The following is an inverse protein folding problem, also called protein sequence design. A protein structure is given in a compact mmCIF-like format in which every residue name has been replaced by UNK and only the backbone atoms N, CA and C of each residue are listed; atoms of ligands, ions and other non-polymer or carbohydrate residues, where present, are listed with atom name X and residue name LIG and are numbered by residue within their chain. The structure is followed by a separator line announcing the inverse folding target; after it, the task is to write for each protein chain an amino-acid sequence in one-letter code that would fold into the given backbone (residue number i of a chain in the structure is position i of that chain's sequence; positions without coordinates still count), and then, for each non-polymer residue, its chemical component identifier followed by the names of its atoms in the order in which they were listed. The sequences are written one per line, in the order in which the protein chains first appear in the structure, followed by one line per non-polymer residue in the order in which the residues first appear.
data_IF_797116396955
#
_entry.id   IF_797116396955
#
_cell.length_a   1.000
_cell.length_b   1.000
_cell.length_c   1.000
_cell.angle_alpha   90.00
_cell.angle_beta   90.00
_cell.angle_gamma   90.00
#
_symmetry.space_group_name_H-M   'P 1'
#
loop_
_entity.id
_entity.type
_entity.pdbx_description
1 polymer ?
#
# COMPACT_ATOMS: atom_id res chain seq x y z
N UNK A 1 0.65 19.28 -2.74
CA UNK A 1 0.09 19.09 -1.61
C UNK A 1 0.86 20.45 -0.90
N UNK A 2 0.18 21.13 0.35
CA UNK A 2 0.81 22.35 0.84
C UNK A 2 1.03 22.35 2.47
N UNK A 3 1.87 22.06 2.03
CA UNK A 3 2.80 22.00 4.13
C UNK A 3 2.41 23.55 4.45
N UNK A 4 1.15 23.76 5.70
CA UNK A 4 1.64 25.02 5.87
C UNK A 4 2.61 24.67 7.55
N UNK A 5 3.33 26.01 7.51
CA UNK A 5 4.28 26.04 8.51
C UNK A 5 3.08 25.78 10.10
N UNK A 6 3.34 25.03 10.58
CA UNK A 6 2.88 25.53 12.24
C UNK A 6 4.16 25.51 12.99
N UNK A 7 4.21 26.36 14.15
CA UNK A 7 5.59 26.36 15.13
C UNK A 7 6.24 25.15 15.69
N UNK A 8 7.28 25.01 15.78
CA UNK A 8 8.01 24.04 16.43
C UNK A 8 7.35 23.60 18.11
N UNK A 9 7.08 22.65 18.44
CA UNK A 9 6.90 21.92 19.54
C UNK A 9 7.88 20.45 19.16
N UNK A 10 8.68 20.05 19.85
CA UNK A 10 9.43 18.94 19.93
C UNK A 10 8.53 17.89 20.16
N UNK A 11 7.72 17.30 19.42
CA UNK A 11 7.13 16.05 19.67
C UNK A 11 7.73 14.72 19.57
N UNK A 12 8.16 13.77 20.98
CA UNK A 12 8.51 13.12 20.99
C UNK A 12 8.50 11.70 20.29
N UNK A 13 9.27 10.98 20.07
CA UNK A 13 9.64 9.80 18.81
C UNK A 13 9.14 8.62 19.37
N UNK A 14 8.08 9.07 19.72
CA UNK A 14 6.61 7.82 19.82
C UNK A 14 5.65 7.93 18.84
N UNK A 15 5.60 9.60 18.00
CA UNK A 15 4.70 9.17 16.64
C UNK A 15 5.01 8.59 15.66
N UNK A 16 6.39 7.95 15.55
CA UNK A 16 7.08 7.55 14.08
C UNK A 16 7.55 5.80 13.99
N UNK A 17 7.02 5.51 15.60
CA UNK A 17 6.72 4.01 15.65
C UNK A 17 5.72 3.05 15.51
N UNK A 18 4.49 3.92 15.11
CA UNK A 18 3.13 3.17 14.52
C UNK A 18 2.83 2.92 13.29
N UNK A 19 3.79 3.14 12.24
CA UNK A 19 3.43 3.04 10.88
C UNK A 19 4.17 1.67 10.47
N UNK A 20 5.25 1.26 10.78
CA UNK A 20 5.89 0.13 10.03
C UNK A 20 7.06 -0.34 11.49
N UNK A 21 6.93 -1.53 11.82
CA UNK A 21 8.14 -2.29 11.97
C UNK A 21 8.87 -3.07 11.25
N UNK A 22 9.85 -2.42 10.86
CA UNK A 22 11.03 -3.60 9.60
C UNK A 22 11.57 -4.40 10.14
N UNK A 23 10.91 -5.56 10.18
CA UNK A 23 12.08 -7.15 10.77
C UNK A 23 13.13 -7.63 9.86
N UNK A 24 13.78 -7.31 9.82
CA UNK A 24 15.32 -8.17 9.01
C UNK A 24 15.37 -9.90 9.32
N UNK A 25 15.00 -9.93 8.35
CA UNK A 25 14.15 -11.58 8.31
C UNK A 25 15.22 -12.93 8.41
N UNK A 26 16.60 -12.19 7.89
CA UNK A 26 17.18 -13.04 7.84
C UNK A 26 18.50 -12.89 8.65
N UNK A 27 18.83 -11.62 9.32
CA UNK A 27 20.10 -11.77 10.62
C UNK A 27 19.94 -12.43 11.52
N UNK A 28 19.26 -12.99 12.24
CA UNK A 28 18.35 -13.40 13.33
C UNK A 28 17.86 -14.96 12.61
N UNK A 29 17.51 -15.63 11.52
CA UNK A 29 17.67 -16.99 11.18
C UNK A 29 18.84 -17.31 11.59
N UNK A 30 19.26 -18.00 12.31
CA UNK A 30 20.42 -18.97 12.47
C UNK A 30 19.45 -20.47 12.79
N UNK A 31 19.25 -20.83 11.45
CA UNK A 31 19.17 -22.66 11.35
C UNK A 31 17.97 -23.02 12.57
N UNK A 32 16.99 -23.23 12.02
CA UNK A 32 15.84 -23.38 12.72
C UNK A 32 14.59 -22.99 12.96
N UNK A 33 14.69 -21.75 13.24
CA UNK A 33 13.63 -21.17 13.73
C UNK A 33 12.73 -20.80 13.08
N UNK A 34 11.01 -21.61 13.24
CA UNK A 34 10.20 -21.27 11.86
C UNK A 34 9.93 -19.64 11.99
N UNK A 35 9.67 -18.94 11.10
CA UNK A 35 9.50 -17.82 10.27
C UNK A 35 8.12 -17.28 11.69
N UNK A 36 7.08 -18.06 12.14
CA UNK A 36 5.91 -18.42 12.47
C UNK A 36 6.07 -17.85 14.06
N UNK A 37 7.47 -18.05 14.92
CA UNK A 37 7.60 -18.46 16.00
C UNK A 37 7.81 -16.70 16.12
N UNK A 38 8.74 -16.42 15.16
CA UNK A 38 9.24 -14.97 15.11
C UNK A 38 8.04 -14.00 15.53
N UNK A 39 7.52 -14.14 14.01
CA UNK A 39 5.83 -13.47 13.90
C UNK A 39 6.00 -13.25 15.53
N UNK A 40 5.25 -14.39 16.35
CA UNK A 40 4.66 -14.59 17.25
C UNK A 40 5.46 -13.12 18.92
N UNK A 41 6.92 -13.78 18.55
CA UNK A 41 7.57 -13.20 19.50
C UNK A 41 7.38 -11.32 19.05
N UNK A 42 7.48 -11.08 17.55
CA UNK A 42 7.29 -9.54 17.45
C UNK A 42 5.46 -8.55 17.73
N UNK A 43 4.72 -9.66 17.74
CA UNK A 43 3.32 -9.88 17.91
C UNK A 43 2.99 -9.40 19.59
N UNK A 44 4.23 -10.14 20.64
CA UNK A 44 3.63 -9.79 21.73
C UNK A 44 4.71 -8.66 21.89
N UNK A 45 6.02 -8.50 21.50
CA UNK A 45 6.72 -7.01 21.69
C UNK A 45 5.63 -5.85 21.25
N UNK A 46 5.05 -5.80 19.88
CA UNK A 46 4.26 -4.73 20.15
C UNK A 46 3.00 -4.41 20.61
N UNK A 47 2.20 -6.06 21.24
CA UNK A 47 1.56 -5.54 22.27
C UNK A 47 2.57 -4.80 23.36
N UNK A 48 3.39 -5.70 24.23
CA UNK A 48 3.81 -5.07 25.13
C UNK A 48 3.69 -3.66 25.05
N UNK A 49 4.28 -2.83 23.69
CA UNK A 49 4.49 -1.50 23.76
C UNK A 49 2.63 -0.48 23.30
N UNK A 50 2.46 -1.10 23.19
CA UNK A 50 0.57 -0.81 23.05
C UNK A 50 0.23 -0.74 21.55
N UNK A 51 0.43 -1.26 20.53
CA UNK A 51 1.38 -1.32 19.01
C UNK A 51 0.65 -2.49 18.70
N UNK A 52 -0.68 -2.88 18.94
CA UNK A 52 -0.87 -4.45 18.46
C UNK A 52 -1.29 -4.33 16.67
N UNK A 53 -2.01 -3.06 16.12
CA UNK A 53 -2.57 -3.24 15.15
C UNK A 53 -1.09 -2.69 14.01
N UNK A 54 0.28 -2.75 14.51
CA UNK A 54 1.01 -2.34 13.92
C UNK A 54 1.68 -3.39 12.79
N UNK A 55 1.83 -3.09 11.47
CA UNK A 55 2.29 -4.25 10.28
C UNK A 55 3.58 -4.52 10.65
N UNK A 56 4.12 -5.45 10.21
CA UNK A 56 4.82 -6.13 10.27
C UNK A 56 5.85 -6.75 8.39
N UNK A 57 7.04 -5.35 8.57
CA UNK A 57 7.19 -5.96 7.15
C UNK A 57 8.26 -6.31 6.84
N UNK A 58 8.67 -7.60 6.74
CA UNK A 58 9.71 -8.53 6.11
C UNK A 58 10.68 -7.91 5.34
N UNK A 59 11.95 -7.15 5.95
CA UNK A 59 13.28 -7.03 4.83
C UNK A 59 13.76 -8.31 4.40
N UNK A 60 14.00 -8.42 3.37
CA UNK A 60 15.00 -9.35 2.26
C UNK A 60 15.86 -8.81 2.04
N UNK A 61 17.19 -8.98 2.65
CA UNK A 61 18.63 -8.09 1.95
C UNK A 61 19.63 -9.30 1.98
N UNK A 62 19.32 -10.67 2.03
CA UNK A 62 20.07 -11.66 1.76
C UNK A 62 19.55 -12.65 0.95
N UNK A 63 20.60 -14.23 0.60
CA UNK A 63 20.06 -15.12 -0.11
C UNK A 63 19.41 -16.31 0.83
N UNK A 64 19.19 -16.57 2.17
CA UNK A 64 18.58 -17.67 2.65
C UNK A 64 16.80 -16.82 2.98
N UNK A 65 16.61 -15.16 3.21
CA UNK A 65 15.34 -14.62 3.04
C UNK A 65 14.97 -15.05 1.71
N UNK A 66 15.85 -14.95 0.36
CA UNK A 66 15.01 -15.67 -1.00
C UNK A 66 15.00 -16.71 -1.14
N UNK A 67 15.83 -17.76 -0.16
CA UNK A 67 15.53 -19.02 -0.46
C UNK A 67 14.05 -19.50 0.52
N UNK A 68 13.98 -18.46 1.58
CA UNK A 68 12.69 -19.16 2.73
C UNK A 68 11.40 -17.78 2.34
N UNK A 69 11.39 -17.70 0.80
CA UNK A 69 10.67 -16.05 0.32
C UNK A 69 9.06 -16.57 1.10
N UNK A 70 8.92 -17.88 0.69
CA UNK A 70 7.24 -18.02 0.63
C UNK A 70 6.78 -18.48 2.02
N UNK A 71 7.71 -18.55 3.00
CA UNK A 71 7.32 -18.92 4.16
C UNK A 71 7.43 -17.51 4.70
N UNK A 72 8.21 -16.61 4.58
CA UNK A 72 8.03 -15.48 4.68
C UNK A 72 7.38 -14.60 4.44
N UNK A 73 6.67 -14.42 3.39
CA UNK A 73 5.90 -13.89 2.77
C UNK A 73 4.33 -14.45 3.23
N UNK A 74 3.80 -15.77 3.65
CA UNK A 74 2.89 -16.15 4.12
C UNK A 74 2.47 -15.65 5.80
N UNK A 75 3.86 -14.99 6.26
CA UNK A 75 3.72 -14.55 7.82
C UNK A 75 3.66 -13.07 7.70
N UNK A 76 4.48 -12.52 6.75
CA UNK A 76 4.61 -10.72 6.36
C UNK A 76 3.19 -10.28 5.82
N UNK A 77 3.15 -8.81 6.63
CA UNK A 77 1.95 -7.99 6.01
C UNK A 77 2.76 -7.46 4.63
N UNK A 78 3.78 -6.93 4.73
CA UNK A 78 4.80 -6.86 3.04
C UNK A 78 5.63 -6.97 3.35
N UNK A 79 6.50 -7.30 2.01
CA UNK A 79 7.71 -7.13 1.87
C UNK A 79 8.88 -6.25 1.50
N UNK A 80 10.19 -5.75 2.06
CA UNK A 80 10.98 -4.92 1.73
C UNK A 80 11.74 -5.26 1.31
N UNK A 81 12.59 -4.90 -0.63
CA UNK A 81 13.24 -5.42 -1.27
C UNK A 81 14.39 -4.80 -1.60
N UNK A 82 15.73 -4.92 -0.38
CA UNK A 82 16.58 -4.44 -0.17
C UNK A 82 17.87 -5.21 -1.12
N UNK A 83 17.90 -4.40 -2.31
CA UNK A 83 19.00 -4.69 -3.43
C UNK A 83 19.98 -4.20 -3.32
N UNK A 84 20.37 -3.52 -2.46
CA UNK A 84 22.21 -2.70 -2.56
C UNK A 84 22.85 -4.17 -1.48
N UNK A 85 22.15 -4.71 -0.45
CA UNK A 85 22.53 -5.64 0.43
C UNK A 85 22.56 -7.14 -0.81
N UNK A 86 21.43 -7.24 -1.15
CA UNK A 86 21.53 -8.47 -2.04
C UNK A 86 22.30 -8.95 -3.01
N UNK A 87 22.86 -7.35 -3.66
CA UNK A 87 23.97 -7.29 -4.74
C UNK A 87 25.53 -7.31 -3.92
N UNK A 88 25.44 -7.38 -2.91
CA UNK A 88 26.79 -8.20 -2.28
C UNK A 88 27.10 -9.88 -1.75
N UNK A 89 25.96 -10.36 -1.61
CA UNK A 89 26.11 -11.45 -1.53
C UNK A 89 25.81 -12.28 -2.79
N UNK A 90 25.47 -11.87 -3.57
CA UNK A 90 25.05 -12.47 -4.58
C UNK A 90 25.39 -11.98 -5.88
N UNK A 91 25.97 -12.79 -6.76
CA UNK A 91 26.61 -12.64 -8.63
C UNK A 91 25.50 -11.27 -9.18
N UNK A 92 26.16 -9.85 -9.34
CA UNK A 92 25.20 -9.07 -10.66
C UNK A 92 24.01 -9.66 -11.19
N UNK A 93 24.64 -10.78 -12.25
CA UNK A 93 24.56 -10.50 -13.52
C UNK A 93 22.89 -11.91 -12.90
N UNK A 94 22.97 -12.39 -12.12
CA UNK A 94 21.77 -13.22 -12.11
C UNK A 94 20.86 -13.01 -10.82
N UNK A 95 20.99 -12.19 -10.11
CA UNK A 95 20.58 -12.37 -8.49
C UNK A 95 19.34 -11.12 -8.44
N UNK A 96 20.11 -10.45 -8.63
CA UNK A 96 18.78 -8.87 -8.14
C UNK A 96 18.09 -8.81 -9.42
N UNK A 97 17.82 -8.89 -10.45
CA UNK A 97 16.81 -8.71 -11.34
C UNK A 97 15.82 -9.66 -11.13
N UNK A 98 16.37 -11.20 -11.39
CA UNK A 98 15.55 -12.43 -11.94
C UNK A 98 15.25 -12.82 -10.08
N UNK A 99 15.80 -12.38 -9.07
CA UNK A 99 15.09 -12.55 -7.86
C UNK A 99 13.81 -11.18 -7.47
N UNK A 100 13.93 -9.88 -7.98
CA UNK A 100 13.27 -8.38 -7.53
C UNK A 100 11.89 -8.94 -8.56
N UNK A 101 12.37 -9.31 -9.51
CA UNK A 101 10.76 -9.75 -10.41
C UNK A 101 9.76 -10.92 -9.54
N UNK A 102 10.81 -11.91 -9.59
CA UNK A 102 9.74 -13.06 -8.74
C UNK A 102 9.21 -12.72 -7.57
N UNK A 103 9.98 -12.01 -6.59
CA UNK A 103 9.49 -12.06 -5.40
C UNK A 103 8.32 -10.81 -5.60
N UNK A 104 8.50 -9.78 -6.41
CA UNK A 104 7.74 -8.55 -6.54
C UNK A 104 5.91 -9.24 -6.93
N UNK A 105 6.12 -10.53 -8.04
CA UNK A 105 4.97 -10.81 -8.70
C UNK A 105 4.20 -11.93 -7.78
N UNK A 106 5.30 -12.37 -6.73
CA UNK A 106 4.71 -13.60 -5.74
C UNK A 106 4.00 -12.35 -4.89
N UNK A 107 4.51 -11.47 -4.36
CA UNK A 107 3.70 -10.57 -3.11
C UNK A 107 2.04 -9.55 -4.04
N UNK A 108 2.38 -9.51 -5.57
CA UNK A 108 1.23 -9.15 -5.85
C UNK A 108 0.13 -10.70 -6.19
N UNK A 109 0.64 -11.46 -6.48
CA UNK A 109 -0.44 -12.31 -6.11
C UNK A 109 -0.71 -13.16 -5.11
N UNK A 110 -0.46 -12.91 -4.15
CA UNK A 110 -0.55 -12.89 -2.51
C UNK A 110 -1.17 -11.54 -1.94
N UNK A 111 -1.50 -10.60 -2.91
CA UNK A 111 -1.98 -9.14 -2.52
C UNK A 111 -1.42 -8.54 -1.19
N UNK A 112 -0.19 -8.29 -1.00
CA UNK A 112 0.51 -8.45 0.04
C UNK A 112 1.28 -7.10 -0.61
N UNK A 113 1.88 -5.74 -0.03
CA UNK A 113 2.68 -4.73 -0.67
C UNK A 113 3.96 -5.28 -1.09
N UNK A 114 4.82 -5.39 -2.15
CA UNK A 114 6.15 -5.25 -2.33
C UNK A 114 6.74 -3.90 -2.29
N UNK A 115 7.61 -3.65 -1.25
CA UNK A 115 8.17 -2.54 -1.51
C UNK A 115 9.91 -2.54 -1.93
N UNK A 116 10.34 -1.58 -3.07
CA UNK A 116 11.97 -1.52 -3.37
C UNK A 116 12.47 -0.78 -2.61
N UNK A 117 13.79 -0.85 -2.45
CA UNK A 117 14.67 0.42 -1.83
C UNK A 117 16.07 0.62 -2.53
N UNK A 118 16.46 1.41 -2.65
CA UNK A 118 18.25 2.08 -3.16
C UNK A 118 17.93 2.08 -4.67
N UNK A 119 17.26 2.87 -5.62
CA UNK A 119 16.53 3.38 -6.42
C UNK A 119 17.71 4.11 -7.27
N UNK A 120 18.35 5.23 -6.16
CA UNK A 120 18.24 6.77 -6.79
C UNK A 120 19.33 7.37 -6.01
N UNK A 121 20.80 6.39 -5.63
CA UNK A 121 21.66 6.59 -4.69
C UNK A 121 22.52 7.90 -5.03
N UNK A 122 22.95 7.95 -5.87
CA UNK A 122 23.41 9.59 -6.84
C UNK A 122 22.84 10.27 -6.32
N UNK A 123 21.56 9.93 -6.11
CA UNK A 123 21.11 11.79 -6.05
C UNK A 123 21.17 11.87 -4.31
N UNK A 124 21.70 11.63 -3.73
CA UNK A 124 22.75 11.87 -2.42
C UNK A 124 23.27 13.30 -2.80
N UNK A 125 24.24 13.20 -3.76
CA UNK A 125 25.10 14.38 -4.05
C UNK A 125 24.77 15.02 -5.06
N UNK A 126 24.11 14.30 -6.22
CA UNK A 126 23.46 15.14 -7.70
C UNK A 126 22.11 15.67 -7.22
N UNK A 127 21.48 16.55 -8.25
CA UNK A 127 20.55 17.18 -8.47
C UNK A 127 19.54 15.77 -9.60
N UNK A 128 20.18 15.29 -10.31
CA UNK A 128 19.50 14.51 -11.05
C UNK A 128 20.38 13.36 -10.93
N UNK A 129 19.09 11.73 -11.26
CA UNK A 129 19.57 10.85 -11.29
C UNK A 129 20.37 10.72 -12.47
N UNK A 130 20.94 9.14 -12.39
CA UNK A 130 21.39 8.86 -13.71
C UNK A 130 20.35 8.09 -14.74
N UNK A 131 20.70 7.85 -16.18
CA UNK A 131 19.88 7.27 -16.95
C UNK A 131 19.69 6.05 -16.62
N UNK A 132 20.50 5.17 -15.90
CA UNK A 132 20.29 3.64 -15.57
C UNK A 132 19.46 3.82 -14.31
N UNK A 133 19.17 5.11 -12.74
CA UNK A 133 18.34 4.91 -11.92
C UNK A 133 17.02 5.51 -12.48
N UNK A 134 17.41 6.07 -13.36
CA UNK A 134 15.58 6.73 -14.01
C UNK A 134 15.07 5.34 -14.32
N UNK A 135 15.72 4.54 -15.31
CA UNK A 135 14.95 3.42 -15.60
C UNK A 135 14.76 2.22 -15.05
N UNK A 136 15.59 2.06 -13.62
CA UNK A 136 15.33 1.36 -12.71
C UNK A 136 13.96 1.96 -11.87
N UNK A 137 13.99 2.92 -11.40
CA UNK A 137 12.55 2.96 -10.93
C UNK A 137 11.69 2.53 -11.83
N UNK A 138 11.39 3.30 -12.91
CA UNK A 138 10.47 2.63 -13.76
C UNK A 138 10.29 1.33 -14.05
N UNK A 139 11.15 0.89 -14.02
CA UNK A 139 11.06 -0.85 -14.10
C UNK A 139 10.71 -1.33 -12.70
N UNK A 140 10.67 -0.69 -11.54
CA UNK A 140 10.50 -1.35 -10.36
C UNK A 140 9.07 -0.84 -10.27
N UNK A 141 8.51 0.44 -10.74
CA UNK A 141 6.57 0.27 -11.41
C UNK A 141 6.01 -0.72 -12.01
N UNK A 142 7.09 -1.10 -13.54
CA UNK A 142 6.18 -1.96 -14.69
C UNK A 142 6.32 -3.34 -13.68
N UNK A 143 7.31 -3.74 -12.82
CA UNK A 143 7.71 -5.20 -12.01
C UNK A 143 5.93 -4.91 -10.78
N UNK A 144 5.24 -4.04 -10.90
CA UNK A 144 4.51 -3.82 -9.77
C UNK A 144 4.35 -3.72 -8.69
N UNK A 145 5.73 -3.04 -8.49
CA UNK A 145 5.69 -2.70 -7.05
C UNK A 145 5.09 -1.88 -6.49
N UNK A 146 4.67 -1.50 -4.85
CA UNK A 146 3.48 -1.10 -4.39
C UNK A 146 4.38 0.35 -4.01
N UNK A 147 5.58 0.34 -3.43
CA UNK A 147 6.02 1.81 -3.18
C UNK A 147 7.83 1.54 -3.16
N UNK A 148 8.08 2.87 -3.38
CA UNK A 148 9.43 2.97 -3.66
C UNK A 148 10.07 2.95 -1.95
N UNK A 149 10.79 3.27 -1.68
CA UNK A 149 11.62 3.81 0.15
C UNK A 149 13.05 4.31 -0.75
N UNK A 150 12.84 5.58 -0.31
CA UNK A 150 13.80 6.40 -0.25
C UNK A 150 14.83 6.70 0.99
N UNK A 151 15.88 5.91 1.14
CA UNK A 151 16.41 6.35 2.51
C UNK A 151 17.48 7.45 2.61
N UNK A 152 19.16 6.88 1.95
CA UNK A 152 20.28 8.20 2.28
C UNK A 152 19.83 9.51 1.14
N UNK A 153 19.25 9.57 0.64
CA UNK A 153 18.54 10.20 -0.69
C UNK A 153 17.72 10.98 0.00
N UNK A 154 16.72 11.23 0.94
CA UNK A 154 15.78 12.16 2.25
C UNK A 154 16.79 12.34 2.79
N UNK A 155 17.29 11.42 3.92
CA UNK A 155 17.47 11.54 5.06
C UNK A 155 18.75 12.84 5.49
N UNK A 156 19.82 12.19 4.33
CA UNK A 156 21.40 12.57 4.39
C UNK A 156 21.25 13.48 3.09
N UNK A 157 20.84 13.30 2.12
CA UNK A 157 20.90 14.12 0.52
C UNK A 157 21.05 15.32 0.89
N UNK A 158 21.34 16.55 -0.17
CA UNK A 158 21.36 17.91 -0.39
C UNK A 158 20.37 18.01 -1.24
N UNK A 159 19.45 17.52 -1.91
CA UNK A 159 18.46 17.75 -2.96
C UNK A 159 16.98 17.09 -2.28
N UNK A 160 16.53 16.71 -0.97
CA UNK A 160 15.80 15.46 -0.71
C UNK A 160 14.12 15.87 -1.45
N UNK A 161 14.15 17.28 -1.75
CA UNK A 161 12.56 17.56 -2.43
C UNK A 161 12.66 17.17 -4.01
N UNK A 162 13.85 17.48 -4.21
CA UNK A 162 14.09 16.87 -5.66
C UNK A 162 13.94 15.30 -5.83
N UNK A 163 14.25 15.22 -5.25
CA UNK A 163 14.54 13.53 -4.98
C UNK A 163 13.02 12.93 -5.12
N UNK A 164 12.44 13.00 -4.40
CA UNK A 164 11.04 12.50 -3.81
C UNK A 164 9.93 13.29 -5.45
N UNK A 165 10.71 14.97 -5.88
CA UNK A 165 9.81 15.07 -6.87
C UNK A 165 10.48 14.33 -8.48
N UNK A 166 11.16 14.02 -8.45
CA UNK A 166 11.97 13.61 -9.87
C UNK A 166 11.45 11.94 -9.56
N UNK A 167 11.13 11.22 -8.33
CA UNK A 167 11.06 9.74 -8.70
C UNK A 167 9.74 9.81 -8.60
N UNK A 168 9.18 10.77 -8.28
CA UNK A 168 7.17 10.79 -8.27
C UNK A 168 7.22 10.94 -10.04
N UNK A 169 7.28 11.81 -10.66
CA UNK A 169 7.46 11.94 -11.85
C UNK A 169 7.71 10.85 -12.80
N UNK A 170 9.19 9.87 -12.23
CA UNK A 170 9.23 8.77 -13.19
C UNK A 170 8.27 8.06 -12.59
N UNK A 171 7.66 7.38 -11.24
CA UNK A 171 6.21 6.68 -11.19
C UNK A 171 5.59 6.85 -11.66
N UNK A 172 5.02 8.13 -12.19
CA UNK A 172 3.92 8.48 -13.13
C UNK A 172 3.83 8.62 -14.32
N UNK A 173 4.90 8.20 -15.15
CA UNK A 173 5.05 7.97 -16.60
C UNK A 173 5.58 6.51 -16.78
N UNK A 174 5.98 5.97 -15.67
CA UNK A 174 5.91 4.47 -15.50
C UNK A 174 4.67 3.85 -15.59
N UNK A 175 3.82 3.95 -14.56
CA UNK A 175 2.28 4.04 -14.53
C UNK A 175 1.68 4.18 -15.82
N UNK A 176 1.88 5.26 -16.50
CA UNK A 176 1.13 5.63 -17.80
C UNK A 176 1.37 4.32 -19.09
N UNK A 177 2.34 3.19 -18.69
CA UNK A 177 2.31 2.54 -19.94
C UNK A 177 2.36 1.21 -19.54
N UNK A 178 1.82 1.28 -17.88
CA UNK A 178 1.66 0.29 -17.45
C UNK A 178 0.34 -0.44 -17.85
N UNK A 179 0.68 -1.78 -17.87
CA UNK A 179 -0.67 -3.17 -18.11
C UNK A 179 -1.13 -3.65 -17.57
N UNK A 180 -2.37 -2.38 -17.16
CA UNK A 180 -3.29 -3.23 -15.80
C UNK A 180 -4.13 -3.90 -16.22
N UNK A 181 -4.37 -4.39 -17.87
CA UNK A 181 -5.18 -5.23 -18.36
C UNK A 181 -4.50 -6.84 -18.32
N UNK A 182 -3.52 -6.47 -18.75
CA UNK A 182 -2.51 -8.22 -18.26
C UNK A 182 -2.46 -8.72 -17.20
N UNK A 183 -2.22 -7.40 -16.12
CA UNK A 183 -2.25 -7.76 -14.59
C UNK A 183 -3.09 -8.11 -13.98
N UNK A 184 -4.28 -7.51 -14.28
CA UNK A 184 -5.79 -8.17 -13.82
C UNK A 184 -5.98 -9.51 -14.41
N UNK A 185 -5.38 -9.97 -15.30
CA UNK A 185 -6.03 -11.32 -15.66
C UNK A 185 -5.29 -12.26 -15.80
N UNK A 186 -3.81 -11.88 -15.32
CA UNK A 186 -2.63 -12.92 -14.67
C UNK A 186 -3.12 -13.38 -12.97
N UNK A 187 -3.58 -12.19 -12.47
CA UNK A 187 -3.89 -12.07 -10.79
C UNK A 187 -5.10 -13.09 -11.09
N UNK A 188 -6.10 -12.83 -11.62
CA UNK A 188 -7.31 -13.82 -12.17
C UNK A 188 -7.10 -15.76 -12.13
N UNK A 189 -6.08 -15.68 -13.02
CA UNK A 189 -5.46 -16.85 -13.26
C UNK A 189 -5.06 -17.65 -12.18
N UNK A 190 -3.95 -17.02 -11.77
CA UNK A 190 -3.16 -17.29 -10.51
C UNK A 190 -4.27 -17.67 -9.46
N UNK A 191 -5.04 -17.34 -8.52
CA UNK A 191 -5.98 -17.43 -7.80
C UNK A 191 -6.95 -18.76 -8.04
N UNK A 192 -7.42 -18.66 -9.20
CA UNK A 192 -8.46 -20.27 -9.79
C UNK A 192 -9.74 -19.54 -9.51
N UNK A 193 -10.70 -20.83 -9.24
CA UNK A 193 -11.99 -20.92 -9.24
C UNK A 193 -11.99 -22.13 -7.81
N UNK A 194 -12.45 -22.49 -6.82
CA UNK A 194 -13.74 -21.05 -6.72
C UNK A 194 -12.80 -20.30 -5.85
N UNK A 195 -13.07 -19.05 -5.80
CA UNK A 195 -12.47 -18.04 -4.96
C UNK A 195 -13.42 -17.73 -3.72
N UNK A 196 -12.75 -16.58 -2.71
CA UNK A 196 -13.73 -16.59 -1.80
C UNK A 196 -14.69 -15.44 -1.85
N UNK A 197 -15.79 -15.25 -1.43
CA UNK A 197 -16.98 -14.51 -1.50
C UNK A 197 -16.48 -13.15 -1.87
N UNK A 198 -15.57 -12.48 -0.57
CA UNK A 198 -14.95 -11.17 -0.63
C UNK A 198 -14.05 -10.49 -1.71
N UNK A 199 -13.19 -11.65 -2.43
CA UNK A 199 -12.55 -11.69 -3.46
C UNK A 199 -12.84 -11.88 -4.80
N UNK A 200 -14.34 -12.75 -5.02
CA UNK A 200 -15.33 -12.63 -6.21
C UNK A 200 -15.70 -11.61 -6.37
N UNK A 201 -16.05 -10.82 -5.29
CA UNK A 201 -16.34 -9.50 -5.69
C UNK A 201 -15.65 -8.37 -5.77
N UNK A 202 -14.42 -8.79 -5.52
CA UNK A 202 -13.18 -7.37 -5.15
C UNK A 202 -12.82 -7.60 -6.73
N UNK A 203 -12.89 -8.59 -6.99
CA UNK A 203 -12.30 -8.97 -8.97
C UNK A 203 -13.59 -8.44 -9.74
N UNK A 204 -14.46 -8.67 -9.61
CA UNK A 204 -16.00 -8.53 -10.58
C UNK A 204 -15.70 -6.79 -9.99
N UNK A 205 -15.83 -6.38 -8.94
CA UNK A 205 -16.03 -4.81 -9.03
C UNK A 205 -14.65 -3.92 -9.73
N UNK A 206 -13.69 -4.27 -9.66
CA UNK A 206 -12.27 -3.83 -10.81
C UNK A 206 -12.97 -4.31 -11.88
N UNK A 207 -13.23 -5.37 -12.32
CA UNK A 207 -13.33 -5.61 -14.00
C UNK A 207 -14.47 -4.81 -14.52
N UNK A 208 -15.91 -4.50 -13.54
CA UNK A 208 -16.67 -3.68 -13.81
C UNK A 208 -16.52 -2.34 -13.80
N UNK A 209 -15.70 -1.74 -12.83
CA UNK A 209 -15.11 -0.30 -12.66
C UNK A 209 -14.44 0.01 -14.33
N UNK A 210 -13.49 -1.13 -15.17
CA UNK A 210 -12.75 -0.88 -16.04
C UNK A 210 -13.67 -1.21 -17.33
N UNK A 211 -14.86 -2.10 -17.05
CA UNK A 211 -15.70 -2.07 -18.67
C UNK A 211 -16.55 -0.57 -18.43
N UNK A 212 -16.93 -0.15 -17.26
CA UNK A 212 -17.71 1.41 -17.12
C UNK A 212 -16.89 2.28 -17.08
N UNK A 213 -15.69 2.29 -17.58
CA UNK A 213 -14.70 3.50 -17.39
C UNK A 213 -14.99 4.52 -16.41
N UNK A 214 -14.70 3.87 -14.71
CA UNK A 214 -15.13 4.37 -13.45
C UNK A 214 -13.99 5.08 -13.50
N UNK A 215 -13.87 6.59 -13.46
CA UNK A 215 -13.15 7.65 -12.71
C UNK A 215 -12.45 7.09 -11.33
N UNK A 216 -13.46 6.59 -10.64
CA UNK A 216 -12.72 5.54 -8.71
C UNK A 216 -13.39 4.68 -8.53
N UNK A 217 -12.47 4.12 -7.89
CA UNK A 217 -13.44 2.79 -6.75
C UNK A 217 -13.40 3.74 -5.55
N UNK A 218 -14.52 3.31 -4.68
CA UNK A 218 -14.97 3.91 -3.63
C UNK A 218 -14.70 2.92 -2.49
N UNK A 219 -13.97 2.32 -1.48
CA UNK A 219 -13.85 1.07 -0.66
C UNK A 219 -13.91 1.53 0.92
N UNK A 220 -15.30 0.96 1.18
CA UNK A 220 -15.41 0.78 2.68
C UNK A 220 -14.72 0.52 3.66
N UNK A 221 -13.80 0.62 4.73
CA UNK A 221 -13.12 -0.19 5.73
C UNK A 221 -12.86 -0.03 6.88
N UNK A 222 -12.94 -0.69 7.95
CA UNK A 222 -12.25 -0.61 8.76
C UNK A 222 -10.91 -0.93 9.58
N UNK A 223 -10.28 -2.22 8.71
CA UNK A 223 -9.03 -2.69 8.92
C UNK A 223 -7.86 -2.42 7.89
N UNK A 224 -8.46 -2.30 6.19
CA UNK A 224 -7.65 -1.97 5.05
C UNK A 224 -7.68 -3.21 4.34
N UNK A 225 -8.09 -4.28 4.65
CA UNK A 225 -8.09 -5.55 4.15
C UNK A 225 -8.46 -5.42 3.02
N UNK A 226 -10.23 -4.60 3.05
CA UNK A 226 -11.27 -4.25 1.52
C UNK A 226 -10.21 -3.68 0.71
N UNK A 227 -9.54 -2.24 0.99
CA UNK A 227 -8.85 -1.42 -0.24
C UNK A 227 -7.90 -2.63 -0.77
N UNK A 228 -7.07 -3.35 0.06
CA UNK A 228 -5.59 -4.08 -0.23
C UNK A 228 -6.31 -5.45 -1.35
N UNK A 229 -7.37 -5.63 -1.01
CA UNK A 229 -7.67 -6.48 -1.84
C UNK A 229 -8.39 -5.94 -3.03
N UNK A 230 -9.01 -4.82 -3.31
CA UNK A 230 -9.34 -4.24 -4.53
C UNK A 230 -7.95 -3.86 -5.34
N UNK A 231 -7.05 -3.19 -5.02
CA UNK A 231 -5.60 -3.13 -5.01
C UNK A 231 -5.23 -4.14 -5.74
N UNK A 232 -4.96 -5.20 -5.40
CA UNK A 232 -4.39 -6.57 -5.59
C UNK A 232 -4.78 -6.89 -7.15
N UNK A 233 -5.93 -6.67 -7.52
CA UNK A 233 -6.38 -6.61 -8.77
C UNK A 233 -6.08 -5.24 -10.19
N UNK A 234 -5.11 -4.24 -9.54
CA UNK A 234 -4.19 -3.30 -10.26
C UNK A 234 -5.68 -2.57 -11.22
N UNK A 235 -6.10 -1.84 -10.68
CA UNK A 235 -7.64 -0.98 -11.24
C UNK A 235 -6.54 0.29 -11.93
N UNK A 236 -6.81 0.11 -13.01
CA UNK A 236 -6.02 1.71 -13.57
C UNK A 236 -6.67 3.24 -13.40
N UNK A 237 -7.70 3.08 -12.51
CA UNK A 237 -8.12 4.18 -11.82
C UNK A 237 -8.04 3.64 -10.11
N UNK A 238 -7.64 5.11 -9.46
CA UNK A 238 -7.55 5.47 -7.97
C UNK A 238 -8.53 4.69 -7.43
N UNK A 239 -8.08 3.87 -6.20
CA UNK A 239 -8.99 3.48 -4.98
C UNK A 239 -9.07 4.56 -4.24
N UNK A 240 -10.40 5.38 -3.81
CA UNK A 240 -10.88 5.78 -2.78
C UNK A 240 -11.15 5.05 -0.97
N UNK A 241 -10.34 5.25 0.04
CA UNK A 241 -10.17 3.82 1.02
C UNK A 241 -11.07 4.79 2.21
N UNK A 242 -11.87 4.95 1.73
CA UNK A 242 -12.84 5.27 3.45
C UNK A 242 -12.76 4.60 4.42
N UNK A 243 -11.91 5.10 5.46
CA UNK A 243 -11.55 4.09 6.60
C UNK A 243 -11.94 4.94 7.65
N UNK A 244 -13.11 3.77 8.47
CA UNK A 244 -14.41 4.11 9.44
C UNK A 244 -13.61 3.71 10.75
N UNK A 245 -13.44 4.34 11.67
CA UNK A 245 -13.10 3.84 13.30
C UNK A 245 -13.38 3.21 14.06
N UNK A 246 -13.13 1.94 14.25
CA UNK A 246 -14.06 1.24 15.42
C UNK A 246 -14.08 2.08 16.80
N UNK A 247 -15.29 2.14 17.31
CA UNK A 247 -15.18 2.68 18.66
C UNK A 247 -16.12 2.01 19.64
N UNK A 248 -15.25 1.72 20.42
CA UNK A 248 -15.86 1.34 22.13
C UNK A 248 -15.10 2.21 22.62
N UNK A 249 -16.48 3.44 23.52
CA UNK A 249 -16.24 3.83 24.80
C UNK A 249 -15.49 5.28 24.76
N UNK A 250 -14.22 5.44 23.83
CA UNK A 250 -13.22 6.64 23.95
C UNK A 250 -12.91 7.51 23.06
N UNK A 251 -13.73 8.46 22.65
CA UNK A 251 -13.12 9.37 21.29
C UNK A 251 -11.74 9.29 20.72
N UNK A 252 -10.69 9.62 21.62
CA UNK A 252 -9.36 9.49 21.91
C UNK A 252 -8.67 8.50 21.24
N UNK A 253 -9.00 7.38 21.62
CA UNK A 253 -8.16 6.15 21.13
C UNK A 253 -9.02 5.56 19.88
N UNK A 254 -10.66 5.76 19.55
CA UNK A 254 -10.73 5.79 18.14
C UNK A 254 -10.14 6.25 16.95
N UNK A 255 -10.06 7.56 17.63
CA UNK A 255 -9.49 8.32 16.44
C UNK A 255 -8.00 7.67 16.13
N UNK A 256 -7.26 7.37 17.24
CA UNK A 256 -6.16 6.79 16.75
C UNK A 256 -5.58 5.25 15.96
N UNK A 257 -6.70 5.20 16.45
CA UNK A 257 -6.79 3.56 15.34
C UNK A 257 -7.20 3.48 13.84
N UNK A 258 -8.39 4.75 13.88
CA UNK A 258 -8.81 4.87 12.23
C UNK A 258 -7.27 5.41 11.39
N UNK A 259 -6.77 6.98 12.10
CA UNK A 259 -5.72 7.34 11.60
C UNK A 259 -4.25 6.17 11.62
N UNK A 260 -4.35 5.19 12.27
CA UNK A 260 -3.04 4.49 12.06
C UNK A 260 -4.02 3.07 10.43
N UNK A 261 -5.02 2.52 10.70
CA UNK A 261 -5.35 2.26 9.31
C UNK A 261 -5.05 2.79 8.03
N UNK A 262 -5.97 4.13 8.64
CA UNK A 262 -5.40 4.93 7.37
C UNK A 262 -4.49 5.05 6.69
N UNK A 263 -3.19 5.62 7.55
CA UNK A 263 -2.33 5.70 6.88
C UNK A 263 -1.14 4.49 6.73
N UNK A 264 -1.38 3.17 7.33
CA UNK A 264 -1.19 1.68 6.70
C UNK A 264 -1.61 1.31 5.43
N UNK A 265 -2.86 2.48 5.03
CA UNK A 265 -3.06 2.00 3.75
C UNK A 265 -2.38 2.37 2.26
N UNK A 266 -1.70 3.34 2.85
CA UNK A 266 -0.87 3.98 2.33
C UNK A 266 0.21 3.33 1.39
N UNK A 267 0.36 2.10 1.87
CA UNK A 267 1.54 1.06 1.39
C UNK A 267 1.33 0.32 0.08
N UNK A 268 -0.12 0.86 0.44
CA UNK A 268 -0.69 -0.52 -1.02
C UNK A 268 -0.69 0.93 -2.12
N UNK A 269 -0.65 0.44 -3.56
CA UNK A 269 -0.36 1.43 -4.75
C UNK A 269 -1.89 1.86 -5.13
N UNK A 270 -1.94 2.20 -5.54
CA UNK A 270 -2.95 3.44 -5.99
C UNK A 270 -4.02 3.57 -4.63
N UNK A 271 -4.55 3.40 -3.45
CA UNK A 271 -5.24 3.42 -2.34
C UNK A 271 -4.39 4.78 -2.43
N UNK A 272 -6.06 5.74 -1.87
CA UNK A 272 -6.06 6.91 -1.36
C UNK A 272 -6.99 6.89 -0.16
N UNK A 273 -6.22 7.08 1.36
CA UNK A 273 -7.29 6.70 2.53
C UNK A 273 -7.80 8.00 2.56
N UNK A 274 -9.18 8.04 3.14
CA UNK A 274 -10.03 9.37 3.50
C UNK A 274 -10.75 8.86 4.83
N UNK A 275 -10.05 9.37 5.89
CA UNK A 275 -10.36 9.14 7.13
C UNK A 275 -11.89 9.78 7.04
N UNK A 276 -12.82 8.56 7.82
CA UNK A 276 -13.92 9.09 8.37
C UNK A 276 -14.53 9.59 9.55
N UNK A 277 -14.65 10.86 9.84
CA UNK A 277 -15.13 11.06 10.86
C UNK A 277 -16.79 11.30 10.74
N UNK A 278 -16.93 10.67 12.00
CA UNK A 278 -18.73 10.47 12.27
C UNK A 278 -18.92 11.39 13.34
N UNK A 279 -20.06 12.07 13.35
CA UNK A 279 -20.41 12.32 15.21
C UNK A 279 -20.94 11.27 15.96
N UNK A 280 -20.91 11.96 16.84
CA UNK A 280 -21.79 11.29 18.21
C UNK A 280 -23.09 11.19 17.30
N UNK A 281 -24.03 10.31 17.11
CA UNK A 281 -25.80 9.60 17.14
C UNK A 281 -25.91 9.41 15.12
N UNK A 282 -24.77 9.42 15.10
CA UNK A 282 -25.48 8.56 13.21
C UNK A 282 -25.81 7.19 13.35
N UNK A 283 -26.63 6.87 12.78
CA UNK A 283 -26.77 5.70 12.14
C UNK A 283 -26.20 5.31 11.19
N UNK A 284 -25.76 3.94 11.24
CA UNK A 284 -24.80 3.32 10.51
C UNK A 284 -25.57 3.84 9.15
N UNK A 285 -26.65 3.68 8.44
CA UNK A 285 -26.89 4.01 7.01
C UNK A 285 -26.15 5.90 6.77
N UNK A 286 -26.73 6.35 7.93
CA UNK A 286 -26.74 7.91 7.97
C UNK A 286 -24.86 8.18 7.49
N UNK A 287 -24.14 7.35 8.14
CA UNK A 287 -22.67 7.40 8.21
C UNK A 287 -22.10 6.88 6.98
N UNK A 288 -22.25 6.58 6.55
CA UNK A 288 -22.20 5.40 4.80
C UNK A 288 -22.74 6.45 4.06
N UNK A 289 -23.65 7.12 4.09
CA UNK A 289 -23.98 8.49 2.98
C UNK A 289 -22.88 9.32 3.11
N UNK A 290 -23.11 9.77 4.68
CA UNK A 290 -21.83 11.16 4.96
C UNK A 290 -20.77 10.92 4.37
N UNK A 291 -20.22 10.11 4.55
CA UNK A 291 -18.79 8.84 3.97
C UNK A 291 -18.59 9.07 2.68
N UNK A 292 -19.29 8.52 2.22
CA UNK A 292 -19.46 8.31 0.71
C UNK A 292 -19.57 9.64 0.10
N UNK A 293 -20.51 10.79 0.48
CA UNK A 293 -20.43 12.23 -0.14
C UNK A 293 -18.76 13.14 0.42
N UNK A 294 -18.26 12.74 1.47
CA UNK A 294 -16.89 13.07 2.03
C UNK A 294 -16.05 12.83 0.51
N UNK A 295 -15.71 11.55 0.46
CA UNK A 295 -15.32 10.64 -0.62
C UNK A 295 -15.40 11.64 -1.87
N UNK A 296 -16.53 11.47 -2.65
CA UNK A 296 -17.01 11.82 -3.85
C UNK A 296 -16.46 13.26 -3.89
N UNK A 297 -16.57 14.49 -3.06
CA UNK A 297 -16.44 15.87 -2.93
C UNK A 297 -14.97 15.94 -2.74
N UNK A 298 -13.99 15.13 -2.08
CA UNK A 298 -12.81 15.02 -1.89
C UNK A 298 -12.29 14.60 -3.56
N UNK A 299 -12.78 13.30 -3.94
CA UNK A 299 -12.37 13.14 -5.41
C UNK A 299 -12.58 14.56 -6.49
N UNK A 300 -13.49 15.28 -6.47
CA UNK A 300 -14.24 16.33 -7.24
C UNK A 300 -12.84 17.35 -6.61
N UNK A 301 -12.55 17.52 -5.64
CA UNK A 301 -11.47 18.76 -5.28
C UNK A 301 -10.28 18.53 -5.78
N UNK A 302 -9.70 17.13 -6.16
CA UNK A 302 -8.50 17.08 -5.91
C UNK A 302 -8.27 16.83 -7.93
N UNK A 303 -9.33 16.83 -8.24
CA UNK A 303 -9.57 16.66 -10.14
C UNK A 303 -9.56 15.12 -10.10
N UNK A 304 -9.99 14.28 -9.23
CA UNK A 304 -9.99 12.44 -9.52
C UNK A 304 -11.54 11.98 -10.41
N UNK A 305 -12.33 12.83 -10.25
CA UNK A 305 -13.14 12.67 -10.38
C UNK A 305 -14.59 14.17 -10.70
N UNK A 306 -15.09 14.17 -12.25
CA UNK A 306 -15.76 15.23 -12.92
C UNK A 306 -17.46 14.88 -13.07
N UNK A 307 -17.89 15.65 -13.05
CA UNK A 307 -19.48 15.53 -12.97
C UNK A 307 -19.93 14.20 -14.18
N UNK A 308 -21.03 13.68 -13.99
CA UNK A 308 -21.46 12.54 -15.17
C UNK A 308 -20.04 11.28 -14.87
N UNK A 309 -18.90 11.62 -14.02
CA UNK A 309 -18.43 10.19 -14.13
C UNK A 309 -19.04 9.36 -13.24
N UNK A 310 -18.33 7.82 -13.61
CA UNK A 310 -19.12 7.10 -12.57
C UNK A 310 -17.89 6.88 -11.80
N UNK A 311 -18.93 5.86 -10.94
CA UNK A 311 -17.43 5.28 -9.65
C UNK A 311 -18.33 4.18 -9.03
N UNK A 312 -17.16 2.66 -8.88
CA UNK A 312 -17.60 2.21 -8.35
C UNK A 312 -17.56 1.87 -6.79
N UNK A 313 -18.02 1.93 -5.67
CA UNK A 313 -18.36 1.31 -4.56
C UNK A 313 -18.39 0.05 -3.99
N UNK A 314 -17.27 -0.40 -3.29
CA UNK A 314 -17.46 -1.78 -2.83
C UNK A 314 -17.68 -1.82 -0.84
N UNK A 315 -18.19 -2.01 -0.43
CA UNK A 315 -18.50 -2.23 0.33
C UNK A 315 -19.05 -3.65 1.24
N UNK A 316 -18.59 -3.57 2.85
CA UNK A 316 -19.23 -4.46 3.07
C UNK A 316 -20.64 -4.70 3.87
N UNK A 317 -21.53 -5.20 4.06
CA UNK A 317 -22.44 -4.85 4.88
C UNK A 317 -23.45 -6.50 5.77
N UNK A 318 -22.76 -6.72 6.96
CA UNK A 318 -22.75 -7.38 7.63
C UNK A 318 -22.29 -8.68 6.88
N UNK A 319 -22.53 -9.96 6.32
CA UNK A 319 -22.09 -10.70 5.95
C UNK A 319 -21.61 -11.02 4.66
N UNK A 320 -22.51 -10.28 3.98
CA UNK A 320 -22.99 -9.99 2.75
C UNK A 320 -21.42 -8.79 1.77
N UNK A 321 -21.10 -8.58 0.85
CA UNK A 321 -19.82 -7.85 0.19
C UNK A 321 -21.01 -7.60 -1.14
N UNK A 322 -21.06 -6.31 -1.41
CA UNK A 322 -21.79 -5.42 -2.34
C UNK A 322 -20.65 -4.84 -3.62
N UNK A 323 -21.04 -4.63 -4.54
CA UNK A 323 -20.67 -3.56 -5.15
C UNK A 323 -21.22 -3.12 -6.13
N UNK A 324 -21.12 -1.45 -6.45
CA UNK A 324 -22.56 -0.79 -6.61
C UNK A 324 -21.47 0.00 -7.85
N UNK A 325 -22.65 0.57 -8.90
CA UNK A 325 -22.14 1.42 -9.80
C UNK A 325 -22.95 2.54 -9.20
N UNK A 326 -22.25 4.10 -9.19
CA UNK A 326 -23.26 5.24 -9.68
C UNK A 326 -22.73 5.92 -10.50
N UNK A 327 -23.20 7.18 -10.69
CA UNK A 327 -23.32 8.26 -11.35
C UNK A 327 -23.20 9.58 -10.39
N UNK A 328 -21.57 10.77 -10.81
CA UNK A 328 -21.87 11.40 -10.11
C UNK A 328 -22.50 12.59 -10.45
N UNK A 329 -23.20 12.97 -9.71
CA UNK A 329 -24.25 14.35 -10.24
C UNK A 329 -23.66 14.96 -9.08
N UNK A 330 -23.41 16.26 -9.85
CA UNK A 330 -23.06 17.91 -9.38
C UNK A 330 -24.60 18.07 -8.82
N UNK A 331 -24.43 17.90 -7.00
CA UNK A 331 -25.14 18.77 -6.42
C UNK A 331 -25.13 19.73 -5.90
#
# INVERSE_FOLDING_TARGET
MQWRRGSGEVLGGAAAASLLLFYKAASALHVDSPVEILRALLREFLRSQNLPNTQIYAKIDNFEGLDHFDEILQEADGIILSRGHLGIDLPPEKVVFVHQKSAIKKCNMAGKPAIVTRVVDSMVDNLRPTRAEATDVANAVLDGTDGILLGAETHRGLYPVETIRTVGQICAEAESVYNHYHQFKEIVQYVGEPMSYEESVASSAVRSAIKVKAAVIVVFTTTGSAPRLVAKYRPPMPVLALVFSQGNTDLSESNSFGTTQARQTQAVRGVYPILAISSPGDTSSSKEESALKLALNYGRSVGMLKPYDRAVIFQKIGDSVVAKIIEFEDS
#
